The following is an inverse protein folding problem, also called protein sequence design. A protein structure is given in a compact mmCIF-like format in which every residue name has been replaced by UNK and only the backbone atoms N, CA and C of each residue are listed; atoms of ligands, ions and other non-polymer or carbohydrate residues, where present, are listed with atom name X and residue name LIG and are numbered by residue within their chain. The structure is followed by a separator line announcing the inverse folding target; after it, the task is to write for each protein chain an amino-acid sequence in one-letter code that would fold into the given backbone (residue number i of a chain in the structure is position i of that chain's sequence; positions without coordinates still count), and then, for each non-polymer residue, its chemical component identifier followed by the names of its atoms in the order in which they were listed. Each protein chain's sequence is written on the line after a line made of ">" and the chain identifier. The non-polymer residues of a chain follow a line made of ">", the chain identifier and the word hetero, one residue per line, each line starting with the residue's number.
data_IF_791418576199
#
_entry.id   IF_791418576199
#
_cell.length_a   1.000
_cell.length_b   1.000
_cell.length_c   1.000
_cell.angle_alpha   90.00
_cell.angle_beta   90.00
_cell.angle_gamma   90.00
#
_symmetry.space_group_name_H-M   'P 1'
#
loop_
_entity.id
_entity.type
_entity.pdbx_description
1 polymer ?
#
# COMPACT_ATOMS: atom_id res chain seq x y z
N UNK A 1 5.33 13.52 5.68
CA UNK A 1 4.87 13.90 4.42
C UNK A 1 4.32 14.13 3.48
N UNK A 2 3.32 12.74 3.28
CA UNK A 2 2.41 12.58 2.56
C UNK A 2 1.18 13.04 3.04
N UNK A 3 0.90 12.64 3.98
CA UNK A 3 -0.23 13.19 5.24
C UNK A 3 -0.56 14.98 4.64
N UNK A 4 0.44 15.53 5.18
CA UNK A 4 0.48 16.92 5.11
C UNK A 4 0.36 17.68 3.33
N UNK A 5 1.19 16.85 2.28
CA UNK A 5 0.98 16.97 1.05
C UNK A 5 -0.91 16.98 0.44
N UNK A 6 -1.42 15.68 1.53
CA UNK A 6 -2.86 15.51 0.58
C UNK A 6 -3.82 16.80 1.91
N UNK A 7 -3.35 17.27 2.72
CA UNK A 7 -4.39 18.02 3.27
C UNK A 7 -3.84 19.20 2.54
N UNK A 8 -2.85 19.55 2.31
CA UNK A 8 -2.72 20.66 0.91
C UNK A 8 -3.57 20.74 0.07
N UNK A 9 -3.32 19.34 -0.73
CA UNK A 9 -4.23 19.55 -1.84
C UNK A 9 -5.83 19.37 -1.64
N UNK A 10 -5.90 18.75 -0.57
CA UNK A 10 -7.57 18.97 -0.25
C UNK A 10 -8.05 19.68 -0.22
N UNK A 11 -7.51 20.82 1.15
CA UNK A 11 -7.39 22.31 0.85
C UNK A 11 -8.08 23.25 -0.36
N UNK A 12 -6.78 23.07 -1.07
CA UNK A 12 -7.09 23.87 -2.86
C UNK A 12 -8.05 22.99 -3.54
N UNK A 13 -8.22 22.22 -3.30
CA UNK A 13 -9.22 21.30 -4.47
C UNK A 13 -10.71 21.75 -4.51
N UNK A 14 -10.32 21.79 -2.85
CA UNK A 14 -11.84 22.16 -2.14
C UNK A 14 -12.26 24.22 -2.48
N UNK A 15 -11.40 24.61 -2.22
CA UNK A 15 -11.29 26.03 -2.49
C UNK A 15 -11.57 26.18 -3.72
N UNK A 16 -11.22 25.95 -4.56
CA UNK A 16 -10.64 26.42 -6.34
C UNK A 16 -12.51 25.27 -6.45
N UNK A 17 -13.26 24.19 -6.30
CA UNK A 17 -14.58 23.95 -6.37
C UNK A 17 -15.36 25.32 -5.77
N UNK A 18 -15.19 25.93 -5.21
CA UNK A 18 -15.77 26.93 -4.53
C UNK A 18 -15.83 28.38 -5.28
N UNK A 19 -14.93 28.46 -5.39
CA UNK A 19 -14.53 29.79 -6.41
C UNK A 19 -15.32 29.39 -7.60
N UNK A 20 -15.10 28.78 -8.60
CA UNK A 20 -15.79 27.50 -9.69
C UNK A 20 -16.82 28.06 -9.58
N UNK A 21 -17.43 27.23 -8.11
CA UNK A 21 -19.60 27.42 -7.70
C UNK A 21 -19.69 29.04 -8.02
N UNK A 22 -18.85 30.01 -7.49
CA UNK A 22 -19.15 31.42 -7.48
C UNK A 22 -19.09 32.33 -9.02
N UNK A 23 -18.76 31.72 -9.70
CA UNK A 23 -18.97 31.91 -11.33
C UNK A 23 -20.05 30.83 -11.96
N UNK A 24 -19.90 29.55 -11.61
CA UNK A 24 -20.60 29.03 -12.29
C UNK A 24 -21.71 28.20 -11.82
N UNK A 25 -22.52 28.88 -10.90
CA UNK A 25 -23.01 27.98 -9.07
C UNK A 25 -22.66 26.61 -8.95
N UNK A 26 -23.18 26.23 -7.84
CA UNK A 26 -22.91 25.43 -7.23
C UNK A 26 -23.41 24.08 -8.03
N UNK A 27 -23.15 22.74 -7.92
CA UNK A 27 -23.95 21.65 -8.55
C UNK A 27 -24.91 21.21 -8.09
N UNK A 28 -25.63 20.80 -9.31
CA UNK A 28 -27.28 20.52 -8.96
C UNK A 28 -27.83 20.23 -7.90
N UNK A 29 -27.71 18.86 -7.13
CA UNK A 29 -27.81 18.63 -6.01
C UNK A 29 -26.99 18.86 -4.41
N UNK A 30 -26.44 19.74 -4.78
CA UNK A 30 -25.95 20.52 -3.71
C UNK A 30 -27.02 20.84 -2.78
N UNK A 31 -27.79 21.40 -2.23
CA UNK A 31 -29.07 20.90 -0.80
C UNK A 31 -29.27 19.97 -0.38
N UNK A 32 -28.86 19.86 0.98
CA UNK A 32 -28.75 18.91 1.72
C UNK A 32 -27.48 18.33 1.66
N UNK A 33 -26.62 18.68 0.41
CA UNK A 33 -25.15 17.26 1.06
C UNK A 33 -24.29 17.91 2.28
N UNK A 34 -23.31 17.13 2.75
CA UNK A 34 -22.36 17.28 3.62
C UNK A 34 -21.66 18.90 3.10
N UNK A 35 -21.13 19.35 2.32
CA UNK A 35 -20.84 20.44 1.89
C UNK A 35 -21.96 21.83 2.23
N UNK A 36 -22.71 21.43 1.55
CA UNK A 36 -24.15 22.19 1.78
C UNK A 36 -24.29 22.49 3.66
N UNK A 37 -24.23 21.55 4.58
CA UNK A 37 -24.08 21.41 5.84
C UNK A 37 -23.15 21.77 6.52
N UNK A 38 -21.64 22.59 6.09
CA UNK A 38 -20.37 23.00 6.27
C UNK A 38 -19.64 21.84 6.77
N UNK A 39 -20.05 20.80 6.35
CA UNK A 39 -18.84 18.87 6.39
C UNK A 39 -18.12 19.17 5.82
N UNK A 40 -16.71 19.62 6.09
CA UNK A 40 -15.30 18.99 5.24
C UNK A 40 -15.26 17.52 5.84
N UNK A 41 -14.27 17.15 5.04
CA UNK A 41 -13.83 15.67 4.82
C UNK A 41 -13.24 15.21 6.03
N UNK A 42 -12.34 16.57 6.55
CA UNK A 42 -11.92 15.66 8.13
C UNK A 42 -13.58 16.05 9.17
N UNK A 43 -14.63 16.77 9.27
CA UNK A 43 -15.46 16.61 10.01
C UNK A 43 -16.59 15.42 10.16
N UNK A 44 -16.25 14.66 9.18
CA UNK A 44 -16.79 13.39 8.93
C UNK A 44 -16.34 12.60 9.81
N UNK A 45 -15.12 12.39 10.69
CA UNK A 45 -14.65 11.69 11.37
C UNK A 45 -15.29 11.41 12.68
N UNK A 46 -15.91 12.91 12.85
CA UNK A 46 -17.08 12.85 14.35
C UNK A 46 -18.45 12.27 13.92
N UNK A 47 -18.53 12.61 12.65
CA UNK A 47 -20.12 11.93 12.38
C UNK A 47 -19.34 10.14 12.29
N UNK A 48 -18.65 9.77 12.07
CA UNK A 48 -18.65 8.64 12.10
C UNK A 48 -18.44 7.94 13.37
N UNK A 49 -17.44 8.67 14.41
CA UNK A 49 -17.67 8.29 15.38
C UNK A 49 -19.11 7.81 16.28
N UNK A 50 -19.75 9.17 15.97
CA UNK A 50 -20.92 8.98 16.65
C UNK A 50 -21.66 8.34 15.85
N UNK A 51 -21.88 7.58 14.87
CA UNK A 51 -22.31 7.09 14.22
C UNK A 51 -22.12 5.22 14.80
N UNK A 52 -20.99 5.12 14.88
CA UNK A 52 -20.29 3.86 15.64
C UNK A 52 -20.01 3.78 17.04
N UNK A 53 -20.99 4.78 17.43
CA UNK A 53 -20.80 4.43 19.45
C UNK A 53 -19.63 4.49 20.29
N UNK A 54 -18.64 5.39 19.08
CA UNK A 54 -17.02 5.18 19.64
C UNK A 54 -15.79 4.62 19.01
N UNK A 55 -15.63 3.15 18.74
CA UNK A 55 -14.55 2.63 18.12
C UNK A 55 -14.08 3.47 16.92
N UNK A 56 -13.34 4.20 17.20
CA UNK A 56 -12.73 4.96 16.19
C UNK A 56 -11.68 5.50 16.76
N UNK A 57 -10.20 5.00 15.98
CA UNK A 57 -8.48 5.18 16.22
C UNK A 57 -8.24 6.12 15.25
N UNK A 58 -8.77 6.90 14.94
CA UNK A 58 -7.82 7.92 13.87
C UNK A 58 -7.24 9.24 14.41
N UNK A 59 -6.13 9.90 13.83
CA UNK A 59 -5.47 11.38 14.16
C UNK A 59 -6.22 12.30 13.43
N UNK A 60 -7.13 13.18 14.52
CA UNK A 60 -7.93 14.41 14.05
C UNK A 60 -6.64 15.68 13.78
N UNK A 61 -5.94 15.75 14.28
CA UNK A 61 -4.56 17.26 13.85
C UNK A 61 -5.09 17.74 12.33
N UNK A 62 -4.96 18.91 12.44
CA UNK A 62 -4.74 19.66 11.20
C UNK A 62 -3.79 20.52 11.36
N UNK A 63 -3.32 21.23 10.30
CA UNK A 63 -1.90 22.02 10.25
C UNK A 63 -2.57 23.59 9.82
N UNK A 64 -3.95 23.15 8.85
CA UNK A 64 -3.99 24.20 8.35
C UNK A 64 -5.33 24.95 8.28
N UNK A 65 -5.37 26.20 8.35
CA UNK A 65 -6.42 26.66 8.99
C UNK A 65 -8.07 27.06 7.65
N UNK A 66 -8.86 26.00 8.26
CA UNK A 66 -9.99 25.76 7.17
C UNK A 66 -11.16 26.74 7.58
N UNK A 67 -10.96 28.24 7.98
CA UNK A 67 -12.16 28.96 8.36
C UNK A 67 -12.34 29.48 6.23
N UNK A 68 -11.32 29.62 5.71
CA UNK A 68 -11.22 30.66 4.60
C UNK A 68 -11.82 29.91 3.46
N UNK A 69 -11.84 28.42 3.68
CA UNK A 69 -12.64 27.69 2.68
C UNK A 69 -14.02 27.13 3.02
N UNK A 70 -14.27 26.99 4.81
CA UNK A 70 -15.97 27.04 5.10
C UNK A 70 -16.77 28.39 4.77
N UNK A 71 -15.84 30.11 4.98
CA UNK A 71 -16.63 30.99 4.64
C UNK A 71 -16.90 30.87 2.99
N UNK A 72 -16.15 30.11 1.95
CA UNK A 72 -16.24 30.36 0.70
C UNK A 72 -17.18 29.72 0.65
N UNK A 73 -16.71 27.99 0.85
CA UNK A 73 -18.41 27.20 0.63
C UNK A 73 -19.75 27.93 1.66
N UNK A 74 -19.78 28.50 2.50
CA UNK A 74 -21.12 28.86 2.75
C UNK A 74 -21.48 29.86 1.82
N UNK A 75 -20.43 30.79 1.39
CA UNK A 75 -21.26 32.19 0.21
C UNK A 75 -21.32 31.51 -0.77
N UNK A 76 -20.67 30.54 -1.30
CA UNK A 76 -21.06 29.89 -2.80
C UNK A 76 -21.23 28.59 -3.23
N UNK A 77 -21.54 27.92 -2.00
CA UNK A 77 -21.39 26.66 -2.73
C UNK A 77 -19.80 25.71 -2.99
N UNK A 78 -20.09 24.79 -3.69
CA UNK A 78 -18.94 24.03 -4.40
C UNK A 78 -19.68 23.37 -5.71
N UNK A 79 -18.82 23.83 -7.06
CA UNK A 79 -19.31 23.24 -8.43
C UNK A 79 -18.96 21.76 -8.29
N UNK A 80 -18.18 20.70 -7.50
CA UNK A 80 -18.10 19.60 -7.73
C UNK A 80 -18.36 19.22 -6.31
N UNK A 81 -19.38 17.87 -6.57
CA UNK A 81 -19.78 17.09 -5.62
C UNK A 81 -18.82 16.10 -4.82
N UNK A 82 -17.96 15.97 -5.73
CA UNK A 82 -16.96 15.31 -4.86
C UNK A 82 -15.39 15.38 -5.83
N UNK A 83 -13.76 15.74 -4.90
CA UNK A 83 -12.96 16.74 -5.37
C UNK A 83 -11.77 15.90 -5.09
N UNK A 84 -11.99 14.83 -4.54
CA UNK A 84 -10.61 13.81 -4.23
C UNK A 84 -10.90 12.42 -3.56
N UNK A 85 -9.97 11.42 -4.61
CA UNK A 85 -10.19 9.98 -4.33
C UNK A 85 -8.78 9.98 -4.36
N UNK A 86 -8.19 8.40 -4.10
CA UNK A 86 -7.21 7.90 -4.24
C UNK A 86 -7.48 6.42 -4.81
N UNK A 87 -7.14 6.84 -6.42
CA UNK A 87 -7.37 5.18 -7.65
C UNK A 87 -6.37 4.74 -7.33
N UNK A 88 -6.09 3.68 -8.26
CA UNK A 88 -5.36 2.78 -7.90
C UNK A 88 -3.96 2.69 -9.03
N UNK A 89 -4.54 3.84 -10.02
CA UNK A 89 -3.74 4.42 -10.79
C UNK A 89 -2.61 3.44 -11.87
N UNK A 90 -3.54 2.13 -12.05
CA UNK A 90 -2.34 0.62 -12.33
C UNK A 90 -1.75 1.44 -13.50
N UNK A 91 -2.69 1.60 -14.79
CA UNK A 91 -2.52 2.32 -15.68
C UNK A 91 -1.42 3.45 -16.15
N UNK A 92 -1.90 4.67 -15.28
CA UNK A 92 -1.54 5.92 -15.56
C UNK A 92 0.05 5.91 -15.00
N UNK A 93 0.35 4.87 -13.90
CA UNK A 93 1.55 4.85 -12.86
C UNK A 93 2.78 4.09 -13.79
N UNK A 94 2.19 2.90 -14.81
CA UNK A 94 3.16 2.23 -15.72
C UNK A 94 3.37 3.13 -16.82
N UNK A 95 2.86 4.20 -17.45
CA UNK A 95 2.67 4.93 -18.39
C UNK A 95 4.02 6.20 -17.80
N UNK A 96 4.15 6.85 -16.67
CA UNK A 96 4.87 8.12 -16.46
C UNK A 96 5.90 7.22 -14.95
N UNK A 97 5.70 5.83 -15.21
CA UNK A 97 7.44 4.81 -14.90
C UNK A 97 7.24 4.90 -13.58
N UNK A 98 5.94 5.22 -12.57
CA UNK A 98 6.03 5.29 -11.58
C UNK A 98 5.55 3.95 -10.57
N UNK A 99 5.51 3.68 -8.83
CA UNK A 99 4.59 2.84 -8.34
C UNK A 99 2.91 3.27 -8.16
N UNK A 100 2.44 2.36 -8.63
CA UNK A 100 0.86 2.15 -8.36
C UNK A 100 0.75 2.93 -7.28
N UNK A 101 -0.79 3.52 -7.07
CA UNK A 101 -1.43 4.32 -5.86
C UNK A 101 -0.16 4.94 -4.71
N UNK A 102 -0.53 4.76 -3.76
CA UNK A 102 0.28 5.48 -2.49
C UNK A 102 0.84 4.48 -1.50
N UNK A 103 1.47 3.41 -2.73
CA UNK A 103 2.03 2.28 -1.66
C UNK A 103 3.28 1.71 -1.89
N UNK A 104 3.66 1.19 -0.82
CA UNK A 104 5.12 0.23 -1.23
C UNK A 104 5.55 -0.37 -2.49
N UNK A 105 6.74 -0.29 -3.07
CA UNK A 105 7.20 -1.33 -3.85
C UNK A 105 6.57 -2.66 -3.86
N UNK A 106 5.98 -3.10 -4.99
CA UNK A 106 5.79 -5.06 -4.37
C UNK A 106 6.68 -5.84 -4.70
N UNK A 107 8.11 -5.66 -5.82
CA UNK A 107 9.34 -5.73 -5.51
C UNK A 107 10.20 -5.17 -6.45
N UNK A 108 11.42 -5.29 -6.13
CA UNK A 108 12.48 -4.33 -6.19
C UNK A 108 13.28 -5.28 -7.97
N UNK A 109 12.69 -5.93 -8.17
CA UNK A 109 12.81 -7.09 -9.11
C UNK A 109 11.98 -7.86 -9.83
N UNK A 110 11.20 -7.47 -11.01
CA UNK A 110 10.44 -9.27 -11.14
C UNK A 110 10.15 -8.31 -12.79
N UNK A 111 9.68 -9.98 -13.05
CA UNK A 111 9.59 -10.13 -14.58
C UNK A 111 8.29 -10.21 -14.66
N UNK A 112 7.88 -9.12 -15.54
CA UNK A 112 6.05 -8.93 -15.77
C UNK A 112 5.92 -9.33 -17.18
N UNK A 113 4.96 -10.51 -17.59
CA UNK A 113 4.15 -11.08 -18.79
C UNK A 113 3.31 -10.30 -18.33
N UNK A 114 3.35 -9.93 -20.41
CA UNK A 114 1.80 -9.47 -21.10
C UNK A 114 1.62 -9.76 -22.46
N UNK A 115 0.59 -9.34 -23.09
CA UNK A 115 0.61 -10.10 -24.59
C UNK A 115 1.73 -9.30 -25.12
N UNK A 116 2.39 -8.57 -25.30
CA UNK A 116 3.69 -8.03 -26.03
C UNK A 116 5.15 -9.02 -25.88
N UNK A 117 4.86 -9.54 -24.79
CA UNK A 117 6.27 -10.45 -24.41
C UNK A 117 6.50 -10.27 -22.62
N UNK A 118 7.62 -10.90 -21.97
CA UNK A 118 8.52 -10.64 -20.76
C UNK A 118 8.82 -9.43 -20.65
N UNK A 119 8.83 -8.82 -19.47
CA UNK A 119 9.79 -7.67 -19.53
C UNK A 119 10.20 -7.67 -18.06
N UNK A 120 11.75 -7.60 -17.54
CA UNK A 120 12.31 -6.96 -16.65
C UNK A 120 11.89 -5.66 -16.11
N UNK A 121 11.61 -5.82 -14.76
CA UNK A 121 10.66 -4.44 -14.28
C UNK A 121 12.06 -4.40 -12.76
N UNK A 122 12.88 -3.21 -12.91
CA UNK A 122 13.34 -3.23 -11.54
C UNK A 122 13.65 -1.71 -10.88
N UNK A 123 13.64 -1.93 -9.81
CA UNK A 123 13.48 -0.59 -9.00
C UNK A 123 14.86 0.28 -9.41
N UNK A 124 14.90 1.49 -10.39
CA UNK A 124 15.36 2.12 -10.59
C UNK A 124 15.97 3.29 -9.22
N UNK A 125 15.60 3.47 -8.37
CA UNK A 125 15.98 4.42 -7.39
C UNK A 125 17.05 3.17 -6.42
N UNK A 126 16.67 2.59 -6.44
CA UNK A 126 17.16 1.08 -5.76
C UNK A 126 18.80 1.08 -6.59
N UNK A 127 18.53 0.51 -7.70
CA UNK A 127 19.92 1.14 -8.70
C UNK A 127 20.74 1.96 -8.61
N UNK A 128 20.12 3.26 -8.93
CA UNK A 128 20.94 4.55 -8.51
C UNK A 128 21.43 4.59 -7.21
N UNK A 129 21.02 4.04 -5.82
CA UNK A 129 21.48 4.32 -4.61
C UNK A 129 23.09 3.21 -4.70
N UNK A 130 22.74 1.72 -5.25
CA UNK A 130 23.47 0.81 -5.34
C UNK A 130 24.71 1.76 -6.17
N UNK A 131 24.36 2.11 -7.41
CA UNK A 131 25.42 2.44 -8.32
C UNK A 131 26.11 3.58 -7.54
N UNK A 132 25.70 4.77 -6.97
CA UNK A 132 26.34 5.53 -6.34
C UNK A 132 26.83 5.31 -5.17
N UNK A 133 27.14 4.00 -4.53
CA UNK A 133 27.79 2.95 -3.52
C UNK A 133 28.51 2.40 -4.03
N UNK A 134 28.75 1.73 -5.34
CA UNK A 134 29.73 1.05 -5.94
C UNK A 134 29.07 -0.37 -5.69
N UNK A 135 28.31 -0.56 -5.00
CA UNK A 135 26.92 -2.10 -5.30
C UNK A 135 26.74 -2.63 -6.38
N UNK A 136 26.23 -2.00 -7.36
CA UNK A 136 25.26 -2.53 -8.24
C UNK A 136 26.59 -3.14 -9.55
N UNK A 137 26.52 -4.67 -9.28
CA UNK A 137 27.46 -4.94 -10.07
C UNK A 137 26.39 -6.77 -10.54
N UNK A 138 27.04 -7.90 -11.59
CA UNK A 138 26.14 -8.89 -11.46
C UNK A 138 25.68 -10.08 -10.11
N UNK A 139 26.86 -9.56 -9.60
CA UNK A 139 26.60 -10.60 -8.46
C UNK A 139 25.02 -9.68 -7.29
N UNK A 140 24.55 -8.65 -7.38
CA UNK A 140 23.93 -7.31 -7.28
C UNK A 140 22.58 -8.35 -7.91
N UNK A 141 22.71 -8.68 -8.53
CA UNK A 141 21.12 -8.87 -9.87
C UNK A 141 21.03 -10.18 -9.95
N UNK A 142 22.52 -11.54 -9.40
CA UNK A 142 21.66 -12.68 -8.72
C UNK A 142 21.49 -12.67 -7.33
N UNK A 143 21.78 -11.96 -6.70
CA UNK A 143 21.26 -11.71 -5.21
C UNK A 143 19.93 -11.62 -5.24
N UNK A 144 19.46 -10.06 -5.89
CA UNK A 144 17.92 -10.06 -6.04
C UNK A 144 17.12 -10.82 -6.80
N UNK A 145 17.51 -11.58 -7.93
CA UNK A 145 16.88 -12.56 -8.44
C UNK A 145 16.91 -13.56 -7.29
N UNK A 146 17.69 -14.17 -5.97
CA UNK A 146 17.91 -15.15 -5.67
C UNK A 146 16.66 -14.80 -4.11
N UNK A 147 16.43 -13.76 -3.79
CA UNK A 147 15.68 -12.87 -2.87
C UNK A 147 14.56 -12.40 -3.54
N UNK A 148 14.07 -13.35 -4.81
CA UNK A 148 12.76 -12.56 -5.20
C UNK A 148 12.35 -11.00 -5.61
N UNK A 149 13.66 -9.89 -5.70
CA UNK A 149 13.65 -8.34 -4.92
C UNK A 149 13.19 -8.24 -4.06
N UNK A 150 14.15 -8.60 -2.95
CA UNK A 150 13.87 -8.37 -1.47
C UNK A 150 15.90 -8.01 -1.17
N UNK A 151 15.79 -6.95 -0.70
CA UNK A 151 17.09 -6.49 -0.44
C UNK A 151 17.54 -7.11 0.80
N UNK A 152 16.37 -7.49 2.23
CA UNK A 152 16.73 -7.37 3.35
C UNK A 152 17.48 -8.89 3.39
N UNK A 153 17.59 -10.12 3.04
CA UNK A 153 18.91 -11.38 3.44
C UNK A 153 20.25 -10.63 2.18
N UNK A 154 20.13 -9.46 2.13
CA UNK A 154 21.71 -9.15 0.77
C UNK A 154 22.40 -8.53 2.08
N UNK A 155 23.47 -9.55 2.35
CA UNK A 155 24.49 -8.73 3.31
C UNK A 155 25.14 -8.17 2.89
N UNK A 156 25.74 -7.38 1.84
CA UNK A 156 26.08 -6.92 1.23
C UNK A 156 25.54 -5.24 1.23
N UNK A 157 24.35 -4.93 1.03
CA UNK A 157 23.12 -3.94 0.68
C UNK A 157 23.60 -3.92 2.52
N UNK A 158 23.93 -2.28 2.56
CA UNK A 158 23.68 -1.43 3.68
C UNK A 158 22.24 -1.18 4.59
N UNK A 159 22.48 -1.28 5.54
CA UNK A 159 21.01 -1.27 6.55
C UNK A 159 19.84 -0.15 5.89
N UNK A 160 20.78 0.87 5.93
CA UNK A 160 20.38 2.38 5.42
C UNK A 160 19.18 1.67 4.62
N UNK A 161 19.63 1.43 3.47
CA UNK A 161 19.15 0.94 1.82
C UNK A 161 17.86 -0.41 2.55
N UNK A 162 18.30 -1.25 2.81
CA UNK A 162 17.80 -2.43 3.41
C UNK A 162 16.20 -1.14 4.14
N UNK A 163 16.02 -0.75 4.81
CA UNK A 163 15.14 0.25 5.67
C UNK A 163 14.32 0.73 4.55
N UNK A 164 14.87 1.73 3.47
CA UNK A 164 13.94 2.19 2.27
C UNK A 164 13.41 1.48 1.17
N UNK A 165 14.19 0.42 0.97
CA UNK A 165 13.66 -0.46 -0.04
C UNK A 165 13.24 -1.89 0.23
N UNK A 166 11.84 -1.90 1.27
CA UNK A 166 11.34 -2.76 1.82
C UNK A 166 10.24 -3.14 0.86
N UNK A 167 10.02 -4.03 0.46
CA UNK A 167 8.88 -4.36 -0.43
C UNK A 167 7.28 -4.59 0.57
N UNK A 168 6.68 -4.60 -0.49
CA UNK A 168 4.83 -4.30 0.19
C UNK A 168 4.77 -5.56 1.22
N UNK A 169 5.17 -6.92 0.96
CA UNK A 169 4.89 -8.19 2.11
C UNK A 169 5.88 -8.12 3.28
N UNK A 170 6.91 -6.94 3.41
CA UNK A 170 8.40 -7.22 4.25
C UNK A 170 7.80 -5.88 4.91
N UNK A 171 7.10 -5.21 5.09
CA UNK A 171 5.92 -4.05 5.86
C UNK A 171 5.21 -4.60 6.21
N UNK A 172 4.94 -4.58 7.88
CA UNK A 172 3.32 -4.98 8.45
C UNK A 172 2.27 -4.12 8.16
N UNK A 173 1.25 -4.55 7.61
CA UNK A 173 -0.21 -3.70 7.02
C UNK A 173 -0.86 -2.95 7.48
N UNK A 174 -0.28 -3.17 9.25
CA UNK A 174 -0.87 -2.52 10.16
C UNK A 174 -0.53 -0.77 9.49
N UNK A 175 1.08 -0.92 9.41
CA UNK A 175 1.37 0.52 9.06
C UNK A 175 1.06 1.42 7.34
N UNK A 176 0.73 0.19 6.73
CA UNK A 176 0.26 0.79 5.58
C UNK A 176 -1.37 1.18 6.24
N UNK A 177 -1.96 0.50 6.54
CA UNK A 177 -3.82 0.46 7.08
C UNK A 177 -3.55 2.29 8.09
N UNK A 178 -2.95 2.35 9.21
CA UNK A 178 -2.53 3.56 9.44
C UNK A 178 -2.05 4.61 8.89
N UNK A 179 -1.42 4.30 7.74
CA UNK A 179 -1.11 5.83 6.71
C UNK A 179 -2.05 5.91 5.76
N UNK A 180 -2.82 5.06 5.15
CA UNK A 180 -3.54 5.30 4.39
C UNK A 180 -5.08 6.02 5.26
N UNK A 181 -5.48 5.56 6.64
CA UNK A 181 -6.18 6.23 7.82
C UNK A 181 -5.66 7.69 7.92
N UNK A 182 -4.55 8.36 7.89
CA UNK A 182 -4.42 9.41 7.85
C UNK A 182 -4.50 10.19 6.60
N UNK A 183 -4.46 9.36 5.77
CA UNK A 183 -4.63 10.45 4.88
C UNK A 183 -6.62 10.37 4.12
N UNK A 184 -7.12 9.71 4.28
CA UNK A 184 -9.02 9.48 4.13
C UNK A 184 -9.19 10.18 4.62
N UNK A 185 -8.99 10.66 5.85
CA UNK A 185 -9.49 12.24 6.35
C UNK A 185 -9.76 13.32 5.71
N UNK A 186 -8.68 13.30 4.75
CA UNK A 186 -8.19 14.94 3.66
C UNK A 186 -8.90 14.47 2.48
N UNK A 187 -9.94 13.40 2.26
CA UNK A 187 -10.42 12.97 0.85
C UNK A 187 -12.04 12.62 0.96
N UNK A 188 -12.83 13.18 0.28
CA UNK A 188 -14.15 13.22 0.44
C UNK A 188 -15.01 11.51 -0.28
N UNK A 189 -14.22 10.95 -1.31
CA UNK A 189 -14.19 9.43 -2.04
C UNK A 189 -13.50 8.57 -1.08
N UNK A 190 -13.17 7.30 -1.78
CA UNK A 190 -12.84 6.15 -1.37
C UNK A 190 -11.15 5.96 -1.59
N UNK A 191 -10.18 5.41 -1.07
CA UNK A 191 -8.84 5.28 -1.30
C UNK A 191 -8.93 3.83 -1.98
N UNK A 192 -8.41 3.30 -2.65
CA UNK A 192 -8.25 2.07 -3.52
C UNK A 192 -7.15 1.27 -3.04
N UNK A 193 -6.90 0.91 -1.27
CA UNK A 193 -5.89 0.33 -0.80
C UNK A 193 -5.82 -1.12 -1.04
N UNK A 194 -4.62 -1.40 -1.54
CA UNK A 194 -4.38 -2.65 -1.39
C UNK A 194 -3.56 -3.38 0.15
N UNK A 195 -4.25 -4.48 0.11
CA UNK A 195 -3.44 -5.05 1.24
C UNK A 195 -2.43 -6.58 1.12
N UNK A 196 -1.84 -6.52 1.60
CA UNK A 196 -0.16 -7.35 1.60
C UNK A 196 -0.55 -8.32 2.51
N UNK A 197 -0.83 -9.67 2.13
CA UNK A 197 -0.87 -10.54 3.24
C UNK A 197 0.09 -11.74 2.69
N UNK A 198 1.18 -11.87 3.68
CA UNK A 198 2.40 -13.33 3.22
C UNK A 198 2.15 -14.68 4.35
N UNK A 199 1.40 -15.36 4.33
CA UNK A 199 0.45 -16.56 4.71
C UNK A 199 2.01 -16.93 5.50
N UNK A 200 2.94 -17.11 5.10
CA UNK A 200 4.29 -17.67 5.53
C UNK A 200 4.43 -16.90 7.20
N UNK A 201 4.19 -16.12 6.89
CA UNK A 201 4.53 -14.90 8.35
C UNK A 201 3.50 -14.71 9.63
N UNK A 202 2.69 -15.88 9.21
CA UNK A 202 1.35 -16.08 10.36
C UNK A 202 1.97 -17.01 12.11
N UNK A 203 2.10 -15.54 12.61
CA UNK A 203 2.65 -16.29 14.27
C UNK A 203 2.18 -17.82 14.36
N UNK A 204 3.13 -18.91 14.50
CA UNK A 204 2.97 -20.42 15.01
C UNK A 204 1.64 -20.17 16.15
N UNK A 205 0.89 -21.02 15.40
CA UNK A 205 -0.26 -20.94 16.72
C UNK A 205 -1.13 -20.31 16.22
N UNK A 206 -1.49 -19.13 15.70
CA UNK A 206 -2.29 -18.35 14.99
C UNK A 206 -2.88 -19.14 14.11
N UNK A 207 -4.36 -18.50 13.91
CA UNK A 207 -5.18 -19.40 12.33
C UNK A 207 -4.96 -17.74 11.60
N UNK A 208 -4.24 -18.44 10.55
CA UNK A 208 -4.63 -17.54 8.95
C UNK A 208 -5.61 -16.67 8.91
N UNK A 209 -7.08 -16.68 9.32
CA UNK A 209 -8.23 -16.51 9.21
C UNK A 209 -8.77 -15.58 10.46
N UNK A 210 -7.86 -15.59 11.50
CA UNK A 210 -7.83 -14.54 12.26
C UNK A 210 -7.13 -13.48 12.31
N UNK A 211 -5.91 -14.14 11.78
CA UNK A 211 -5.17 -12.76 11.15
C UNK A 211 -5.44 -11.87 10.41
N UNK A 212 -6.10 -12.40 9.34
CA UNK A 212 -6.79 -11.57 8.24
C UNK A 212 -7.82 -10.97 8.72
N UNK A 213 -8.82 -11.06 9.71
CA UNK A 213 -9.87 -10.82 10.60
C UNK A 213 -9.64 -9.54 11.47
N UNK A 214 -8.47 -9.38 11.87
CA UNK A 214 -7.78 -8.80 12.64
C UNK A 214 -7.41 -7.29 11.92
N UNK A 215 -6.68 -7.33 10.56
CA UNK A 215 -5.91 -6.71 10.07
C UNK A 215 -7.26 -6.12 9.15
N UNK A 216 -8.73 -6.31 8.79
CA UNK A 216 -9.65 -5.78 8.25
C UNK A 216 -10.42 -4.92 9.30
N UNK A 217 -10.30 -5.54 10.59
CA UNK A 217 -11.30 -4.91 11.54
C UNK A 217 -10.33 -4.02 11.58
N UNK A 218 -8.71 -4.11 11.94
CA UNK A 218 -8.18 -2.64 11.87
C UNK A 218 -8.77 -1.45 11.24
N UNK A 219 -8.61 -1.89 9.67
CA UNK A 219 -8.73 -1.19 8.62
C UNK A 219 -10.27 -0.43 9.36
N UNK A 220 -11.35 -0.76 9.66
CA UNK A 220 -12.29 -0.93 10.28
C UNK A 220 -12.09 0.51 11.24
N UNK A 221 -11.52 -0.20 12.41
CA UNK A 221 -11.21 0.66 13.26
C UNK A 221 -10.53 2.40 13.04
N UNK A 222 -9.73 1.82 12.27
CA UNK A 222 -8.99 3.36 11.65
C UNK A 222 -9.71 4.27 10.72
N UNK A 223 -11.07 4.03 10.58
CA UNK A 223 -12.00 4.76 9.78
C UNK A 223 -11.91 4.39 8.09
N UNK A 224 -11.02 3.71 7.72
CA UNK A 224 -10.99 3.75 6.34
C UNK A 224 -12.31 3.20 5.26
N UNK A 225 -12.83 3.91 4.71
CA UNK A 225 -14.08 3.71 3.78
C UNK A 225 -14.14 2.45 2.76
N UNK A 226 -12.99 2.50 2.34
CA UNK A 226 -12.91 1.49 1.54
C UNK A 226 -11.60 0.55 1.70
N UNK A 227 -10.94 -0.73 1.09
CA UNK A 227 -9.85 -1.02 0.91
C UNK A 227 -10.08 -1.77 -0.75
N UNK A 228 -9.27 -2.57 -0.91
CA UNK A 228 -8.88 -2.89 -2.69
C UNK A 228 -8.70 -4.47 -3.05
N UNK A 229 -7.80 -4.65 -3.37
CA UNK A 229 -7.39 -6.24 -3.43
C UNK A 229 -6.23 -6.74 -2.42
N UNK A 230 -6.84 -7.47 -1.57
CA UNK A 230 -6.01 -8.50 -0.74
C UNK A 230 -5.22 -9.42 -1.62
N UNK A 231 -3.48 -8.69 -2.04
CA UNK A 231 -2.65 -9.75 -2.60
C UNK A 231 -2.10 -10.40 -1.22
N UNK A 232 -1.75 -12.16 -1.79
CA UNK A 232 -1.31 -12.90 -0.80
C UNK A 232 0.36 -13.10 -1.63
N UNK A 233 0.83 -13.69 -0.87
CA UNK A 233 1.99 -14.33 -1.29
C UNK A 233 1.71 -15.93 -1.67
N UNK A 234 1.49 -16.88 -2.81
CA UNK A 234 1.23 -17.79 -2.66
C UNK A 234 2.44 -19.09 -2.00
N UNK A 235 2.54 -19.98 -1.51
CA UNK A 235 3.32 -20.67 -0.72
C UNK A 235 3.87 -21.34 -2.20
N UNK A 236 3.48 -21.05 -3.38
CA UNK A 236 4.45 -21.76 -4.38
C UNK A 236 5.32 -20.83 -5.08
N UNK A 237 6.66 -20.71 -4.83
CA UNK A 237 7.67 -20.42 -4.79
C UNK A 237 7.82 -20.74 -6.76
N UNK A 238 8.03 -19.25 -7.48
CA UNK A 238 8.48 -19.47 -9.13
C UNK A 238 9.50 -20.22 -8.81
N UNK A 239 9.81 -20.94 -9.80
CA UNK A 239 10.77 -21.92 -10.27
C UNK A 239 11.88 -20.66 -10.47
N UNK A 240 13.18 -21.11 -9.69
CA UNK A 240 14.34 -20.10 -9.76
C UNK A 240 15.78 -20.91 -10.54
N UNK A 241 15.10 -21.55 -12.10
CA UNK A 241 15.68 -21.94 -12.82
C UNK A 241 17.08 -21.25 -13.64
N UNK A 242 16.72 -19.42 -13.36
CA UNK A 242 17.88 -19.14 -13.98
C UNK A 242 18.94 -18.53 -13.06
N UNK A 243 18.83 -19.02 -11.90
CA UNK A 243 20.06 -18.49 -10.96
C UNK A 243 21.22 -19.49 -10.87
N UNK A 244 22.07 -19.45 -10.69
CA UNK A 244 23.59 -20.07 -10.67
C UNK A 244 23.57 -20.84 -9.36
N UNK A 245 22.48 -21.88 -8.76
CA UNK A 245 22.42 -22.57 -7.76
C UNK A 245 23.90 -22.46 -6.98
N UNK A 246 24.67 -22.72 -7.53
CA UNK A 246 26.27 -23.35 -7.26
C UNK A 246 27.13 -21.87 -6.06
N UNK A 247 26.59 -20.65 -6.97
CA UNK A 247 27.26 -19.63 -6.17
C UNK A 247 26.87 -19.18 -4.65
N UNK A 248 25.50 -20.02 -4.42
CA UNK A 248 25.52 -19.77 -2.94
C UNK A 248 25.50 -20.88 -1.95
N UNK A 249 25.83 -21.83 -2.52
CA UNK A 249 26.69 -23.42 -1.59
C UNK A 249 25.46 -23.69 -0.53
N UNK A 250 24.16 -23.16 -0.50
CA UNK A 250 23.27 -23.90 0.32
C UNK A 250 21.94 -23.96 -0.61
N UNK A 251 21.29 -25.03 -0.17
CA UNK A 251 19.91 -25.49 -1.44
C UNK A 251 19.22 -24.35 -0.90
N UNK A 252 18.39 -24.05 -2.00
CA UNK A 252 17.39 -23.09 -2.06
C UNK A 252 16.11 -23.37 -0.81
N UNK A 253 15.60 -22.13 0.14
CA UNK A 253 14.67 -22.58 0.66
C UNK A 253 13.53 -23.85 0.43
N UNK A 254 13.09 -23.57 -0.47
CA UNK A 254 12.23 -24.21 -0.83
C UNK A 254 12.39 -25.84 -1.24
N UNK A 255 13.55 -25.96 -1.00
CA UNK A 255 14.16 -27.77 -1.68
C UNK A 255 14.25 -28.29 0.26
N UNK A 256 14.48 -27.48 0.80
CA UNK A 256 14.46 -27.96 2.54
C UNK A 256 13.58 -28.17 2.96
N UNK A 257 11.99 -27.63 2.19
CA UNK A 257 10.84 -28.12 2.87
C UNK A 257 10.46 -29.17 2.36
N UNK A 258 11.19 -30.19 1.30
CA UNK A 258 10.77 -31.38 0.61
C UNK A 258 11.44 -32.57 1.62
N UNK A 259 12.69 -32.05 2.35
CA UNK A 259 13.35 -33.27 2.82
C UNK A 259 13.00 -33.54 4.18
N UNK A 260 12.17 -32.40 4.66
CA UNK A 260 11.59 -33.05 6.20
C UNK A 260 9.92 -33.49 6.10
N UNK A 261 9.73 -34.19 4.99
CA UNK A 261 8.25 -35.06 4.63
C UNK A 261 8.56 -36.43 4.11
N UNK A 262 9.45 -37.01 4.19
CA UNK A 262 10.08 -37.89 3.50
C UNK A 262 10.82 -39.15 4.58
N UNK A 263 10.33 -39.19 5.77
CA UNK A 263 10.30 -40.14 6.96
C UNK A 263 9.10 -41.20 6.72
N UNK A 264 9.09 -41.80 5.54
CA UNK A 264 7.89 -42.92 5.62
C UNK A 264 8.72 -43.88 6.63
N UNK A 265 7.54 -43.70 7.73
CA UNK A 265 7.60 -44.75 8.85
C UNK A 265 7.54 -46.20 8.21
N UNK A 266 8.54 -47.28 8.33
CA UNK A 266 8.51 -48.36 8.26
C UNK A 266 7.64 -49.39 8.26
N UNK A 267 6.91 -50.10 7.40
CA UNK A 267 5.93 -50.82 7.13
C UNK A 267 5.87 -52.16 7.97
N UNK A 268 5.33 -52.49 9.10
CA UNK A 268 5.61 -53.35 10.25
C UNK A 268 4.85 -54.76 9.11
N UNK A 269 6.13 -55.70 8.69
CA UNK A 269 5.77 -56.85 8.28
C UNK A 269 5.12 -57.78 9.12
N UNK A 270 3.53 -57.98 8.92
CA UNK A 270 2.84 -58.82 9.70
C UNK A 270 3.03 -60.55 9.54
N UNK A 271 3.39 -61.23 10.58
CA UNK A 271 3.49 -62.62 10.67
C UNK A 271 1.49 -63.29 10.59
#
# INVERSE_FOLDING_TARGET
>A
GDVYKRQVLSYYAILASSELAAERGAYQTYEGSKWDRGLLPIDTIDLLEQERGGHLTLDRSSQMDWAPVRESIAKHGVRNSNTMAIAPTATSANIIGVSQSIEPTYKNLYAKANLSGDFIVVNEYLVTQLKERGLWDDKMVQDLKYHDGSVLEIDRVPDDLKDVFRTSFEIDSKWLIACAARRQKWIDMGQSLNLYFDINQVPEGQKTGRVLGDMYFFAWEAGLKTTYYLRTLAATQIEKSTVNINSYGVQPKWMKSKSASSEVAPVAEAA
#
